data_IF_172916817230
#
_entry.id   IF_172916817230
#
_cell.length_a   1.000
_cell.length_b   1.000
_cell.length_c   1.000
_cell.angle_alpha   90.00
_cell.angle_beta   90.00
_cell.angle_gamma   90.00
#
_symmetry.space_group_name_H-M   'P 1'
#
loop_
_entity.id
_entity.type
_entity.pdbx_description
1 polymer ?
#
# COMPACT_ATOMS: atom_id res chain seq x y z
N UNK A 1 -7.14 -18.17 -3.82
CA UNK A 1 -7.36 -17.32 -3.75
C UNK A 1 -5.92 -16.89 -2.85
N UNK A 2 -4.87 -16.31 -3.45
CA UNK A 2 -4.18 -16.29 -1.79
C UNK A 2 -3.39 -14.77 -2.11
N UNK A 3 -2.50 -14.31 -1.13
CA UNK A 3 -1.83 -12.84 -0.81
C UNK A 3 -1.00 -12.74 -1.82
N UNK A 4 -0.93 -13.84 -3.06
CA UNK A 4 0.27 -13.24 -3.96
C UNK A 4 -0.92 -12.36 -5.09
N UNK A 5 -2.21 -13.11 -5.16
CA UNK A 5 -2.67 -12.60 -6.55
C UNK A 5 -3.48 -11.14 -5.70
N UNK A 6 -3.51 -10.68 -4.56
CA UNK A 6 -3.86 -9.44 -4.25
C UNK A 6 -2.71 -8.71 -4.52
N UNK A 7 -1.69 -8.86 -4.05
CA UNK A 7 -0.41 -7.90 -4.59
C UNK A 7 -0.30 -7.62 -6.14
N UNK A 8 -0.68 -8.74 -6.48
CA UNK A 8 -0.68 -8.72 -8.19
C UNK A 8 -1.66 -7.35 -8.19
N UNK A 9 -2.72 -7.87 -8.06
CA UNK A 9 -3.88 -6.94 -8.53
C UNK A 9 -3.44 -5.25 -8.65
N UNK A 10 -2.90 -5.18 -7.02
CA UNK A 10 -2.09 -4.45 -6.51
C UNK A 10 -1.42 -3.21 -7.34
N UNK A 11 -0.59 -3.88 -7.68
CA UNK A 11 0.71 -3.44 -8.69
C UNK A 11 0.03 -3.00 -9.73
N UNK A 12 -1.11 -3.58 -10.24
CA UNK A 12 -1.58 -2.91 -11.69
C UNK A 12 -2.25 -2.06 -11.05
N UNK A 13 -2.48 -1.95 -9.83
CA UNK A 13 -3.67 -0.60 -9.26
C UNK A 13 -3.23 0.26 -9.60
N UNK A 14 -2.35 0.13 -8.22
CA UNK A 14 -1.63 1.35 -7.54
C UNK A 14 0.34 0.44 -7.97
N UNK A 15 0.98 1.00 -8.90
CA UNK A 15 2.13 0.40 -9.45
C UNK A 15 3.35 1.44 -8.53
N UNK A 16 4.07 0.67 -8.23
CA UNK A 16 5.21 1.32 -7.49
C UNK A 16 5.76 2.66 -8.22
N UNK A 17 6.09 3.89 -7.07
CA UNK A 17 6.21 5.32 -7.62
C UNK A 17 5.01 6.26 -7.46
N UNK A 18 3.54 5.14 -7.21
CA UNK A 18 2.24 5.60 -6.64
C UNK A 18 2.24 6.41 -5.89
N UNK A 19 1.44 7.72 -5.87
CA UNK A 19 1.09 8.20 -4.09
C UNK A 19 -0.06 8.17 -3.56
N UNK A 20 0.15 8.22 -2.26
CA UNK A 20 -1.19 7.83 -1.43
C UNK A 20 -1.35 8.33 -0.09
N UNK A 21 -2.30 9.34 0.21
CA UNK A 21 -2.65 9.96 1.92
C UNK A 21 -3.27 8.96 2.17
N UNK A 22 -2.52 8.48 3.87
CA UNK A 22 -3.35 7.48 4.44
C UNK A 22 -4.51 8.37 5.65
N UNK A 23 -5.21 8.00 6.23
CA UNK A 23 -6.26 8.09 7.19
C UNK A 23 -5.94 8.66 8.28
N UNK A 24 -4.51 8.12 8.67
CA UNK A 24 -4.48 8.57 9.82
C UNK A 24 -3.42 10.04 10.06
N UNK A 25 -2.74 9.98 8.91
CA UNK A 25 -1.84 11.39 8.48
C UNK A 25 -2.23 12.07 7.51
N UNK A 26 -3.76 12.17 7.40
CA UNK A 26 -4.26 13.10 6.42
C UNK A 26 -4.73 14.13 6.79
N UNK A 27 -4.12 15.36 5.62
CA UNK A 27 -4.11 15.23 4.50
C UNK A 27 -2.33 16.21 4.62
N UNK A 28 -2.02 15.51 5.79
CA UNK A 28 -0.12 16.35 6.00
C UNK A 28 0.59 15.63 5.05
N UNK A 29 0.31 14.17 5.15
CA UNK A 29 1.73 13.68 4.44
C UNK A 29 1.28 12.96 3.14
N UNK A 30 1.98 12.69 2.35
CA UNK A 30 2.25 11.88 1.02
C UNK A 30 3.00 10.93 1.10
N UNK A 31 2.54 9.67 1.07
CA UNK A 31 3.31 8.34 1.30
C UNK A 31 3.79 7.74 -0.28
N UNK A 32 4.58 7.37 -0.86
CA UNK A 32 5.14 6.93 -2.11
C UNK A 32 5.24 5.92 -1.95
N UNK A 33 4.49 4.76 -2.94
CA UNK A 33 4.65 3.33 -2.82
C UNK A 33 6.46 2.66 -3.09
N UNK A 34 6.72 1.87 -2.65
CA UNK A 34 7.98 1.38 -2.71
C UNK A 34 7.88 0.09 -3.39
N UNK A 35 7.16 -0.75 -3.12
CA UNK A 35 6.53 -1.74 -3.39
C UNK A 35 6.00 -2.69 -2.32
N UNK A 36 6.06 -4.04 -3.21
CA UNK A 36 4.90 -4.89 -1.69
C UNK A 36 5.87 -6.34 -1.32
N UNK A 37 5.02 -6.50 -0.44
CA UNK A 37 5.70 -7.55 -0.37
C UNK A 37 4.63 -8.55 0.45
N UNK A 38 5.06 -9.81 0.10
CA UNK A 38 3.89 -11.17 0.43
C UNK A 38 5.14 -12.05 1.49
N UNK A 39 4.73 -12.57 2.71
CA UNK A 39 5.28 -13.56 3.26
C UNK A 39 4.20 -14.45 4.16
N UNK A 40 5.00 -15.00 4.99
CA UNK A 40 3.80 -15.89 5.65
C UNK A 40 2.63 -15.03 6.65
N UNK A 41 3.07 -13.85 6.98
CA UNK A 41 2.21 -12.97 7.67
C UNK A 41 1.12 -12.28 7.34
N UNK A 42 1.38 -12.00 5.79
CA UNK A 42 0.03 -10.91 4.99
C UNK A 42 0.74 -10.87 3.82
N UNK A 43 0.21 -9.81 3.23
CA UNK A 43 0.40 -9.08 2.19
C UNK A 43 0.95 -7.63 2.46
N UNK A 44 1.56 -7.06 1.91
CA UNK A 44 1.98 -5.41 2.40
C UNK A 44 1.89 -4.48 1.59
N UNK A 45 1.97 -3.06 1.05
CA UNK A 45 2.18 -2.42 0.56
C UNK A 45 3.16 -1.45 1.36
N UNK A 46 4.55 -1.17 0.77
CA UNK A 46 5.51 -0.79 1.80
C UNK A 46 5.56 0.74 1.16
N UNK A 47 5.99 1.75 1.63
CA UNK A 47 6.73 3.16 1.80
C UNK A 47 7.55 3.49 1.47
N UNK A 48 8.09 4.54 0.93
CA UNK A 48 9.55 5.51 0.99
C UNK A 48 10.13 5.56 2.21
N UNK A 49 9.29 5.79 3.12
CA UNK A 49 9.72 6.02 4.49
C UNK A 49 9.95 5.20 5.26
N UNK A 50 9.39 3.82 5.11
CA UNK A 50 9.62 2.77 6.04
C UNK A 50 8.69 2.26 6.27
N UNK A 51 7.63 3.12 6.41
CA UNK A 51 6.38 2.16 6.83
C UNK A 51 5.70 1.29 5.59
N UNK A 52 4.60 0.19 6.06
CA UNK A 52 3.91 -0.32 5.52
C UNK A 52 1.90 -0.29 5.33
N UNK A 53 1.40 -1.42 4.86
CA UNK A 53 0.26 -1.15 5.14
C UNK A 53 -0.04 -2.13 4.94
N UNK A 54 -0.74 -3.21 5.34
CA UNK A 54 -1.32 -4.23 5.49
C UNK A 54 -2.08 -4.54 4.26
N UNK A 55 -2.12 -5.01 3.06
CA UNK A 55 -3.36 -5.37 2.47
C UNK A 55 -4.85 -5.85 2.73
N UNK A 56 -5.55 -6.07 3.33
CA UNK A 56 -6.82 -6.00 4.29
C UNK A 56 -6.88 -4.99 4.69
N UNK A 57 -5.97 -3.76 4.97
CA UNK A 57 -6.26 -2.39 5.94
C UNK A 57 -6.83 -1.51 4.29
N UNK A 58 -7.06 -1.42 3.39
CA UNK A 58 -7.17 -0.49 2.11
C UNK A 58 -7.26 0.44 2.21
N UNK A 59 -9.17 0.27 3.42
CA UNK A 59 -9.57 1.50 3.65
C UNK A 59 -8.84 2.20 4.49
N UNK A 60 -7.64 2.71 4.94
CA UNK A 60 -6.98 3.46 5.36
C UNK A 60 -6.19 4.30 4.47
N UNK A 61 -6.56 3.94 3.05
CA UNK A 61 -6.05 4.78 2.44
C UNK A 61 -7.11 6.19 2.00
N UNK A 62 -7.07 7.62 2.20
CA UNK A 62 -7.75 8.34 2.31
C UNK A 62 -7.78 8.88 0.51
N UNK A 63 -6.80 8.84 0.09
CA UNK A 63 -7.01 9.49 -1.05
C UNK A 63 -5.65 9.01 -2.51
N UNK A 64 -5.86 8.50 -3.59
CA UNK A 64 -4.84 8.74 -4.46
C UNK A 64 -4.26 9.92 -5.05
N UNK A 65 -2.85 10.08 -4.93
CA UNK A 65 -2.58 11.65 -5.70
C UNK A 65 -2.46 11.45 -6.75
#
# INVERSE_FOLDING_TARGET
>A
MGKLNVAIAMIHKLPIGSRVQLEDDYPDTIHEIYGYTVNADGAYMEFRDGTRLDLNNLGQIAEVV
#
